data_IF_819119906034
#
_entry.id   IF_819119906034
#
_cell.length_a   1.000
_cell.length_b   1.000
_cell.length_c   1.000
_cell.angle_alpha   90.00
_cell.angle_beta   90.00
_cell.angle_gamma   90.00
#
_symmetry.space_group_name_H-M   'P 1'
#
loop_
_entity.id
_entity.type
_entity.pdbx_description
1 polymer ?
#
# COMPACT_ATOMS: atom_id res chain seq x y z
N UNK A 1 14.70 -13.63 18.96
CA UNK A 1 13.48 -12.89 19.54
C UNK A 1 12.29 -13.41 19.03
N UNK A 2 11.18 -13.63 19.17
CA UNK A 2 9.92 -13.39 18.23
C UNK A 2 9.56 -11.89 18.00
N UNK A 3 8.22 -11.77 17.41
CA UNK A 3 8.04 -10.20 16.52
C UNK A 3 6.82 -10.35 18.19
N UNK A 4 6.47 -9.10 18.21
CA UNK A 4 5.40 -9.05 18.90
C UNK A 4 4.08 -7.71 18.54
N UNK A 5 4.46 -7.79 17.08
CA UNK A 5 3.66 -6.85 16.32
C UNK A 5 3.80 -7.03 14.88
N UNK A 6 2.39 -6.52 14.50
CA UNK A 6 2.55 -6.67 12.26
C UNK A 6 2.47 -5.23 12.23
N UNK A 7 3.63 -5.14 10.93
CA UNK A 7 3.29 -4.53 9.84
C UNK A 7 2.78 -4.45 8.62
N UNK A 8 1.92 -4.50 8.36
CA UNK A 8 1.62 -4.53 7.26
C UNK A 8 1.80 -3.24 6.00
N UNK A 9 2.18 -3.88 5.01
CA UNK A 9 2.02 -2.90 3.43
C UNK A 9 0.27 -2.97 3.37
N UNK A 10 -0.09 -1.79 2.57
CA UNK A 10 -1.66 -2.05 2.19
C UNK A 10 -1.66 -2.17 0.85
N UNK A 11 -0.92 -2.18 -0.39
CA UNK A 11 -1.44 -1.97 -1.72
C UNK A 11 -0.88 -3.57 -1.77
N UNK A 12 -1.99 -4.24 -2.33
CA UNK A 12 -1.93 -6.01 -2.80
C UNK A 12 -1.90 -6.90 -1.31
N UNK A 13 -1.58 -5.94 -0.13
CA UNK A 13 -1.98 -7.29 1.16
C UNK A 13 -2.75 -6.60 1.90
N UNK A 14 -3.11 -5.76 2.03
CA UNK A 14 -4.69 -5.23 2.43
C UNK A 14 -5.49 -5.40 1.59
N UNK A 15 -5.55 -4.63 0.82
CA UNK A 15 -6.38 -3.99 -0.34
C UNK A 15 -5.82 -4.42 -1.77
N UNK A 16 -6.34 -5.11 -2.82
CA UNK A 16 -5.77 -4.84 -3.96
C UNK A 16 -5.79 -3.81 -5.14
N UNK A 17 -4.86 -3.07 -5.74
CA UNK A 17 -4.79 -1.77 -6.53
C UNK A 17 -5.09 -2.80 -8.47
N UNK A 18 -6.18 -1.95 -8.82
CA UNK A 18 -5.89 -2.19 -10.22
C UNK A 18 -6.43 -0.61 -11.00
N UNK A 19 -5.27 -0.09 -11.68
CA UNK A 19 -6.48 1.00 -11.85
C UNK A 19 -7.04 0.35 -13.40
N UNK A 20 -7.16 -0.85 -13.68
CA UNK A 20 -8.39 -1.04 -14.96
C UNK A 20 -9.63 -1.39 -14.34
N UNK A 21 -10.04 -1.19 -13.21
CA UNK A 21 -11.22 -1.38 -12.83
C UNK A 21 -11.91 0.31 -12.94
N UNK A 22 -11.12 0.82 -12.53
CA UNK A 22 -11.73 2.38 -13.55
C UNK A 22 -11.83 2.60 -15.00
N UNK A 23 -10.82 2.35 -15.71
CA UNK A 23 -10.33 2.67 -17.10
C UNK A 23 -11.21 2.23 -17.50
N UNK A 24 -11.82 0.74 -17.50
CA UNK A 24 -12.08 -0.21 -18.32
C UNK A 24 -13.66 0.47 -18.62
N UNK A 25 -13.99 1.68 -17.67
CA UNK A 25 -15.33 2.14 -17.79
C UNK A 25 -15.30 3.69 -18.74
N UNK A 26 -14.23 3.80 -18.76
CA UNK A 26 -13.71 4.87 -19.72
C UNK A 26 -13.10 4.63 -21.22
N UNK A 27 -12.52 3.64 -21.11
CA UNK A 27 -11.83 3.00 -22.69
C UNK A 27 -12.75 1.81 -22.73
N UNK A 28 -13.66 1.55 -23.66
CA UNK A 28 -13.80 0.30 -23.93
C UNK A 28 -13.08 -0.77 -24.82
N UNK A 29 -12.19 -0.25 -25.21
CA UNK A 29 -10.73 -0.90 -26.10
C UNK A 29 -10.08 -1.55 -25.10
N UNK A 30 -10.13 -2.81 -24.89
CA UNK A 30 -8.99 -3.08 -23.72
C UNK A 30 -7.43 -3.09 -24.37
N UNK A 31 -7.15 -3.00 -25.73
CA UNK A 31 -6.08 -3.11 -26.53
C UNK A 31 -5.59 -1.46 -26.11
N UNK A 32 -6.19 -0.72 -25.91
CA UNK A 32 -6.17 0.63 -25.93
C UNK A 32 -6.12 1.40 -24.56
N UNK A 33 -6.94 0.48 -23.47
CA UNK A 33 -6.62 0.53 -22.17
C UNK A 33 -5.12 -0.32 -21.24
N UNK A 34 -5.03 -1.14 -22.03
CA UNK A 34 -3.37 -1.75 -21.60
C UNK A 34 -2.77 -0.48 -22.27
N UNK A 35 -2.43 -0.14 -23.32
CA UNK A 35 -1.50 1.11 -23.62
C UNK A 35 -1.59 2.46 -23.40
N UNK A 36 -2.83 2.53 -22.52
CA UNK A 36 -2.93 3.91 -21.78
C UNK A 36 -2.39 3.77 -20.42
N UNK A 37 -2.98 2.48 -20.12
CA UNK A 37 -1.67 2.31 -18.59
C UNK A 37 -0.43 2.05 -18.41
N UNK A 38 0.10 1.62 -19.97
CA UNK A 38 1.69 1.15 -19.73
C UNK A 38 2.33 2.76 -20.12
N UNK A 39 2.01 3.21 -21.62
CA UNK A 39 2.87 4.12 -21.46
C UNK A 39 2.04 5.52 -21.38
N UNK A 40 0.79 5.95 -20.40
CA UNK A 40 0.58 7.09 -20.59
C UNK A 40 0.75 7.52 -18.67
N UNK A 41 -0.94 6.66 -18.15
CA UNK A 41 -0.90 6.97 -16.62
C UNK A 41 -0.20 5.79 -16.34
N UNK A 42 1.08 5.46 -16.62
CA UNK A 42 1.90 4.35 -16.18
C UNK A 42 2.68 4.18 -14.68
N UNK A 43 2.99 3.14 -14.00
CA UNK A 43 2.96 2.96 -12.96
C UNK A 43 4.38 3.77 -12.02
N UNK A 44 5.35 4.38 -13.23
CA UNK A 44 6.44 4.99 -12.83
C UNK A 44 5.74 6.54 -12.61
N UNK A 45 4.87 6.92 -13.20
CA UNK A 45 4.25 8.36 -13.03
C UNK A 45 3.51 8.29 -11.61
N UNK A 46 2.69 6.76 -11.48
CA UNK A 46 1.78 6.83 -10.26
C UNK A 46 3.02 6.97 -9.22
N UNK A 47 4.30 6.29 -9.28
CA UNK A 47 4.95 6.30 -7.96
C UNK A 47 5.68 7.64 -7.91
N UNK A 48 5.52 8.69 -8.32
CA UNK A 48 5.99 9.83 -8.31
C UNK A 48 5.07 10.71 -6.91
N UNK A 49 3.81 9.71 -7.15
CA UNK A 49 2.81 10.59 -5.75
C UNK A 49 3.38 9.65 -5.15
N UNK A 50 3.44 8.64 -4.69
CA UNK A 50 3.75 7.90 -3.78
C UNK A 50 5.06 8.46 -2.75
N UNK A 51 6.07 9.21 -3.69
CA UNK A 51 7.31 9.78 -3.25
C UNK A 51 6.54 11.16 -2.86
N UNK A 52 5.45 11.39 -2.82
CA UNK A 52 4.73 12.78 -1.73
C UNK A 52 4.83 13.97 -3.58
N UNK A 53 4.81 13.80 -4.57
CA UNK A 53 4.92 14.64 -5.52
C UNK A 53 3.05 15.03 -5.86
N UNK A 54 2.54 16.90 -6.00
CA UNK A 54 1.11 16.68 -5.87
C UNK A 54 0.92 16.06 -7.41
N UNK A 55 -0.59 15.11 -7.12
CA UNK A 55 -1.32 15.04 -8.35
C UNK A 55 -1.25 16.17 -9.28
N UNK A 56 -1.68 17.69 -8.80
CA UNK A 56 -1.84 18.10 -9.43
C UNK A 56 -0.88 18.84 -10.89
N UNK A 57 0.30 19.04 -10.20
CA UNK A 57 1.49 19.10 -11.06
C UNK A 57 1.89 17.95 -11.98
N UNK A 58 1.88 16.47 -11.53
CA UNK A 58 2.31 15.36 -12.28
C UNK A 58 0.92 15.21 -12.93
N UNK A 59 0.03 15.44 -13.25
CA UNK A 59 -0.84 15.73 -14.38
C UNK A 59 -1.17 16.60 -14.99
N UNK A 60 -0.54 17.34 -14.47
CA UNK A 60 -0.59 19.07 -15.83
C UNK A 60 0.57 18.44 -17.04
N UNK A 61 1.57 18.15 -16.15
CA UNK A 61 2.82 17.63 -17.26
C UNK A 61 2.30 16.52 -17.80
N UNK A 62 2.04 15.65 -17.09
CA UNK A 62 1.36 14.39 -17.81
C UNK A 62 0.82 15.06 -19.57
N UNK A 63 -0.54 15.88 -19.20
CA UNK A 63 -1.64 16.47 -20.00
C UNK A 63 -0.34 16.73 -21.17
N UNK A 64 0.19 18.15 -20.84
CA UNK A 64 1.05 18.59 -21.69
C UNK A 64 1.68 17.25 -22.72
N UNK A 65 2.17 16.03 -22.01
CA UNK A 65 2.92 15.35 -22.92
C UNK A 65 1.61 14.57 -23.82
N UNK A 66 0.60 14.25 -23.41
CA UNK A 66 -0.41 13.47 -24.01
C UNK A 66 -1.92 14.43 -23.98
N UNK A 67 -1.54 15.37 -24.66
CA UNK A 67 -2.83 15.98 -24.79
C UNK A 67 -4.15 15.49 -24.94
N UNK A 68 -4.46 14.63 -25.82
CA UNK A 68 -5.44 13.67 -26.09
C UNK A 68 -5.90 12.88 -25.44
N UNK A 69 -5.45 12.67 -24.32
CA UNK A 69 -5.54 11.85 -23.27
C UNK A 69 -5.74 12.60 -21.64
N UNK A 70 -6.54 14.40 -21.71
CA UNK A 70 -5.43 14.69 -20.98
C UNK A 70 -7.27 15.28 -19.72
N UNK A 71 -8.12 14.21 -20.48
CA UNK A 71 -9.65 14.37 -19.42
C UNK A 71 -9.34 13.03 -19.00
N UNK A 72 -8.58 11.75 -19.33
CA UNK A 72 -8.38 10.71 -18.79
C UNK A 72 -7.81 10.71 -17.70
N UNK A 73 -6.58 11.34 -17.60
CA UNK A 73 -5.57 11.35 -16.80
C UNK A 73 -6.30 12.55 -15.67
N UNK A 74 -7.04 13.34 -16.02
CA UNK A 74 -7.66 13.87 -14.79
C UNK A 74 -8.46 13.21 -14.04
N UNK A 75 -8.77 12.06 -14.55
CA UNK A 75 -9.88 11.19 -13.50
C UNK A 75 -8.98 10.47 -12.53
N UNK A 76 -7.68 10.46 -12.77
CA UNK A 76 -6.86 9.47 -11.88
C UNK A 76 -6.53 9.37 -10.58
N UNK A 77 -6.34 10.67 -9.91
CA UNK A 77 -6.75 11.42 -8.59
C UNK A 77 -8.39 11.84 -7.97
N UNK A 78 -9.55 12.34 -8.27
CA UNK A 78 -10.29 12.22 -7.96
C UNK A 78 -11.20 10.90 -7.89
N UNK A 79 -11.13 10.09 -8.78
CA UNK A 79 -11.18 8.71 -8.46
C UNK A 79 -10.73 7.47 -7.97
N UNK A 80 -9.36 7.72 -7.78
CA UNK A 80 -8.38 7.08 -6.98
C UNK A 80 -8.67 5.98 -6.39
N UNK A 81 -10.10 5.92 -5.48
CA UNK A 81 -10.93 4.83 -4.87
C UNK A 81 -11.24 4.00 -5.32
N UNK A 82 -11.92 4.23 -6.73
CA UNK A 82 -12.24 3.66 -7.85
C UNK A 82 -11.50 2.20 -8.29
N UNK A 83 -10.30 2.67 -8.29
CA UNK A 83 -9.16 2.38 -8.50
C UNK A 83 -8.81 0.91 -7.81
N UNK A 84 -9.58 0.78 -6.82
CA UNK A 84 -9.33 -0.31 -5.43
C UNK A 84 -10.27 -1.35 -5.14
N UNK A 85 -9.93 -1.90 -5.92
CA UNK A 85 -11.45 -3.22 -6.61
C UNK A 85 -12.48 -3.77 -4.97
N UNK A 86 -11.14 -4.07 -3.78
CA UNK A 86 -11.86 -3.97 -2.46
C UNK A 86 -10.54 -4.96 -1.66
N UNK A 87 -10.92 -5.36 -0.40
CA UNK A 87 -10.10 -5.92 0.55
C UNK A 87 -9.15 -7.11 -0.29
N UNK A 88 -8.01 -7.46 0.13
CA UNK A 88 -7.71 -8.68 -0.32
C UNK A 88 -8.34 -9.86 0.40
N UNK A 89 -8.89 -10.90 -0.42
CA UNK A 89 -9.51 -11.91 0.43
C UNK A 89 -8.87 -12.48 1.70
N UNK A 90 -9.20 -12.79 2.59
CA UNK A 90 -9.31 -13.77 4.00
C UNK A 90 -8.35 -12.42 5.01
N UNK A 91 -8.23 -11.19 4.46
CA UNK A 91 -7.29 -10.38 5.59
C UNK A 91 -7.84 -9.45 5.94
N UNK A 92 -9.72 -8.88 5.81
CA UNK A 92 -10.38 -8.32 6.65
C UNK A 92 -10.46 -9.36 7.89
N UNK A 93 -10.84 -10.35 7.72
CA UNK A 93 -10.64 -11.79 8.65
C UNK A 93 -9.48 -11.82 9.62
N UNK A 94 -8.51 -11.86 9.15
CA UNK A 94 -7.04 -12.32 9.40
C UNK A 94 -6.72 -11.04 10.50
N UNK A 95 -7.40 -9.60 9.95
CA UNK A 95 -6.62 -8.24 10.70
C UNK A 95 -7.67 -8.46 12.24
N UNK A 96 -8.82 -8.62 11.79
CA UNK A 96 -9.73 -8.56 12.85
C UNK A 96 -9.24 -10.10 14.04
N UNK A 97 -9.17 -11.17 13.66
CA UNK A 97 -8.64 -11.82 14.66
C UNK A 97 -7.38 -11.33 15.07
N UNK A 98 -6.01 -10.90 14.13
CA UNK A 98 -5.20 -10.10 15.32
C UNK A 98 -5.22 -8.88 16.36
N UNK A 99 -6.01 -8.18 15.60
CA UNK A 99 -6.93 -7.09 16.62
C UNK A 99 -7.53 -7.78 18.03
N UNK A 100 -8.32 -8.66 18.07
CA UNK A 100 -9.42 -9.84 19.01
C UNK A 100 -7.96 -9.81 19.86
N UNK A 101 -6.83 -10.59 19.50
CA UNK A 101 -6.10 -10.88 20.08
C UNK A 101 -4.95 -10.07 20.68
N UNK A 102 -5.07 -9.05 20.52
CA UNK A 102 -4.46 -7.80 20.95
C UNK A 102 -3.17 -7.89 20.20
N UNK A 103 -2.94 -8.56 19.57
CA UNK A 103 -1.67 -7.55 18.43
C UNK A 103 -1.73 -6.78 17.81
N UNK A 104 -0.57 -5.57 18.68
CA UNK A 104 -0.30 -4.30 18.06
C UNK A 104 -0.27 -4.40 16.35
N UNK A 105 -1.21 -3.38 15.43
CA UNK A 105 -1.21 -3.30 14.14
C UNK A 105 -0.52 -2.35 13.85
N UNK A 106 -0.11 -2.23 12.69
CA UNK A 106 0.56 -0.96 12.06
C UNK A 106 0.79 -1.57 10.70
N UNK A 107 1.07 -0.09 10.06
CA UNK A 107 1.01 -0.66 8.22
C UNK A 107 2.55 0.64 8.26
N UNK A 108 3.14 0.47 6.83
CA UNK A 108 4.05 0.89 6.39
C UNK A 108 3.27 1.15 4.71
N UNK A 109 3.17 1.84 4.07
CA UNK A 109 2.51 2.56 2.55
C UNK A 109 3.29 2.72 1.69
N UNK A 110 3.85 2.56 0.48
CA UNK A 110 3.70 3.34 -0.48
C UNK A 110 2.76 4.26 -1.43
N UNK A 111 2.12 5.32 -0.98
CA UNK A 111 0.76 5.82 -0.92
C UNK A 111 1.07 7.28 -0.99
N UNK A 112 0.53 7.82 -2.20
CA UNK A 112 0.20 8.73 -2.08
C UNK A 112 -0.57 9.59 -0.90
N UNK A 113 -0.53 10.55 0.12
CA UNK A 113 -0.95 11.48 1.12
C UNK A 113 -2.65 11.57 0.81
N UNK A 114 -2.42 12.00 -0.48
CA UNK A 114 -3.85 12.74 -0.90
C UNK A 114 -4.60 12.25 -0.96
N UNK A 115 -4.60 10.80 -1.82
CA UNK A 115 -5.63 9.74 -2.27
C UNK A 115 -5.52 8.70 -0.82
N UNK A 116 -4.58 8.43 0.10
CA UNK A 116 -4.78 7.76 0.98
C UNK A 116 -6.10 8.17 2.06
N UNK A 117 -5.79 10.06 2.79
CA UNK A 117 -6.62 10.52 3.19
C UNK A 117 -8.17 10.20 2.88
N UNK A 118 -8.82 9.82 1.75
CA UNK A 118 -10.22 10.34 1.34
C UNK A 118 -10.42 8.28 1.87
N UNK A 119 -9.39 8.04 1.55
CA UNK A 119 -9.34 6.16 1.05
C UNK A 119 -9.77 5.35 2.76
N UNK A 120 -8.73 6.04 3.28
CA UNK A 120 -8.19 5.57 5.16
C UNK A 120 -9.58 6.01 5.77
N UNK A 121 -10.62 7.19 5.16
CA UNK A 121 -11.95 7.05 5.95
C UNK A 121 -13.31 6.32 5.20
N UNK A 122 -12.95 6.00 3.90
CA UNK A 122 -13.81 5.28 3.75
C UNK A 122 -13.96 3.69 4.25
N UNK A 123 -12.80 3.38 4.08
CA UNK A 123 -12.44 2.19 4.55
C UNK A 123 -11.77 1.75 6.22
N UNK A 124 -12.57 2.90 7.18
CA UNK A 124 -12.22 3.35 8.50
C UNK A 124 -12.94 1.79 9.30
N UNK A 125 -13.60 0.57 8.98
CA UNK A 125 -13.75 -0.31 9.07
C UNK A 125 -12.55 -1.69 9.43
N UNK A 126 -11.26 -1.07 8.69
CA UNK A 126 -10.21 -1.71 8.67
C UNK A 126 -9.33 -0.65 9.56
N UNK A 127 -9.30 0.23 8.93
CA UNK A 127 -7.84 1.27 9.64
C UNK A 127 -7.97 1.39 10.69
N UNK A 128 -9.14 1.43 11.15
CA UNK A 128 -9.04 2.03 12.75
C UNK A 128 -8.80 0.68 14.18
N UNK A 129 -8.55 -0.56 13.59
CA UNK A 129 -7.96 -1.21 14.01
C UNK A 129 -6.33 -0.94 14.35
N UNK A 130 -5.93 -0.55 13.27
CA UNK A 130 -4.48 -0.17 13.30
C UNK A 130 -4.11 1.05 14.20
N UNK A 131 -2.99 0.86 14.92
CA UNK A 131 -2.71 1.88 16.26
C UNK A 131 -2.13 3.23 15.32
N UNK A 132 -1.08 2.66 14.43
CA UNK A 132 -0.42 4.01 13.47
C UNK A 132 -0.06 3.52 12.45
N UNK A 133 -0.30 4.50 11.07
CA UNK A 133 0.13 3.84 9.89
C UNK A 133 1.23 5.27 9.33
N UNK A 134 2.15 4.54 8.58
CA UNK A 134 3.02 5.64 7.89
C UNK A 134 2.67 5.24 6.37
N UNK A 135 2.91 6.74 5.46
CA UNK A 135 2.46 7.02 4.80
C UNK A 135 3.49 7.69 3.68
N UNK A 136 3.85 6.55 2.70
CA UNK A 136 4.93 7.44 2.03
C UNK A 136 5.34 8.56 1.60
N UNK A 137 3.59 9.14 0.92
CA UNK A 137 3.76 10.24 0.69
C UNK A 137 3.71 11.44 1.07
N UNK A 138 3.12 11.49 2.79
CA UNK A 138 2.95 12.50 3.72
C UNK A 138 4.97 12.22 4.17
N UNK A 139 5.20 11.53 4.21
CA UNK A 139 6.86 11.54 4.70
C UNK A 139 8.21 11.72 3.35
N UNK A 140 7.55 11.88 2.73
CA UNK A 140 8.36 11.98 1.39
C UNK A 140 9.63 10.93 1.70
N UNK A 141 9.53 9.64 2.01
CA UNK A 141 10.82 8.31 2.13
C UNK A 141 9.57 7.42 1.34
N UNK A 142 10.36 6.39 0.37
CA UNK A 142 9.35 5.40 -0.14
C UNK A 142 10.10 4.07 0.64
N UNK A 143 9.25 3.14 0.50
CA UNK A 143 10.24 1.46 0.34
C UNK A 143 10.81 1.04 -1.03
N UNK A 144 11.78 0.14 -0.72
CA UNK A 144 12.30 -0.41 0.25
C UNK A 144 13.85 0.54 0.85
N UNK A 145 13.64 2.21 0.90
CA UNK A 145 14.80 2.61 1.92
C UNK A 145 14.85 2.57 3.17
N UNK A 146 15.86 2.17 3.71
CA UNK A 146 16.36 2.32 5.00
C UNK A 146 15.30 3.27 6.00
N UNK A 147 15.51 4.54 5.87
CA UNK A 147 14.55 5.71 6.25
C UNK A 147 13.28 5.67 6.76
N UNK A 148 12.57 5.54 5.72
CA UNK A 148 11.01 5.12 6.36
C UNK A 148 10.82 3.49 7.07
N UNK A 149 11.09 2.51 7.14
CA UNK A 149 11.47 1.79 8.32
C UNK A 149 11.99 1.95 9.69
N UNK A 150 13.19 2.86 9.54
CA UNK A 150 13.79 3.67 10.68
C UNK A 150 12.60 4.87 11.36
N UNK A 151 12.08 5.46 10.69
CA UNK A 151 11.05 6.59 10.76
C UNK A 151 9.88 5.68 11.20
N UNK A 152 9.27 4.52 10.80
CA UNK A 152 7.70 3.92 10.99
C UNK A 152 8.60 3.21 12.65
N UNK A 153 9.13 2.28 13.01
CA UNK A 153 9.99 2.32 14.19
C UNK A 153 9.66 2.72 15.07
N UNK A 154 10.17 3.77 15.04
CA UNK A 154 10.66 5.09 15.81
C UNK A 154 9.44 5.58 16.49
N UNK A 155 8.03 6.00 15.52
CA UNK A 155 7.01 6.38 15.45
C UNK A 155 5.86 5.37 16.52
N UNK A 156 6.02 3.56 16.15
CA UNK A 156 5.52 2.85 16.61
C UNK A 156 5.99 2.48 17.89
N UNK A 157 7.15 3.17 18.21
CA UNK A 157 7.92 2.73 19.67
C UNK A 157 8.26 1.03 19.51
N UNK A 158 8.99 0.81 18.72
CA UNK A 158 9.48 -0.76 18.69
C UNK A 158 10.67 -0.86 18.18
N UNK A 159 11.45 -1.77 18.83
CA UNK A 159 12.21 -2.77 18.41
C UNK A 159 12.95 -3.19 16.91
N UNK A 160 13.23 -3.20 15.67
CA UNK A 160 13.01 -3.63 14.48
C UNK A 160 12.68 -5.34 14.67
N UNK A 161 13.04 -5.94 15.76
CA UNK A 161 13.39 -7.68 15.58
C UNK A 161 11.51 -8.09 17.10
N UNK A 162 11.12 -6.46 16.95
CA UNK A 162 9.53 -6.56 17.73
C UNK A 162 8.58 -6.56 16.64
N UNK A 163 8.71 -6.33 15.50
CA UNK A 163 7.97 -6.08 14.06
C UNK A 163 8.15 -7.42 12.87
N UNK A 164 6.88 -7.88 12.56
CA UNK A 164 6.56 -8.76 11.82
C UNK A 164 6.51 -7.70 10.32
N UNK A 165 7.39 -7.25 9.60
CA UNK A 165 6.60 -6.65 8.56
C UNK A 165 6.13 -7.74 7.46
N UNK A 166 5.28 -7.41 6.38
CA UNK A 166 4.25 -8.56 5.49
C UNK A 166 4.42 -7.15 4.05
N UNK A 167 4.80 -8.09 3.16
CA UNK A 167 4.96 -7.18 2.12
C UNK A 167 4.36 -7.88 0.97
N UNK A 168 4.12 -7.57 -0.40
CA UNK A 168 4.11 -8.48 -1.43
C UNK A 168 5.24 -8.45 -2.12
N UNK A 169 6.18 -7.08 -2.16
CA UNK A 169 7.05 -6.95 -2.81
C UNK A 169 8.59 -7.33 -2.36
N UNK A 170 9.34 -8.15 -3.18
CA UNK A 170 10.81 -8.82 -2.70
C UNK A 170 11.59 -7.66 -2.17
N UNK A 171 11.72 -6.71 -2.87
CA UNK A 171 12.83 -5.44 -2.36
C UNK A 171 11.94 -4.96 -0.99
N UNK A 172 11.16 -4.33 -0.88
CA UNK A 172 10.50 -4.22 0.44
C UNK A 172 10.36 -5.12 1.61
N UNK A 173 10.45 -6.70 1.11
CA UNK A 173 10.72 -7.60 2.38
C UNK A 173 12.31 -7.13 2.46
N UNK A 174 13.21 -7.58 1.85
CA UNK A 174 14.76 -7.35 1.72
C UNK A 174 15.27 -6.14 2.58
N UNK A 175 14.76 -4.81 2.24
CA UNK A 175 14.82 -3.73 2.67
C UNK A 175 14.42 -3.57 4.52
N UNK A 176 13.48 -4.04 4.79
CA UNK A 176 12.71 -4.74 6.43
C UNK A 176 13.60 -5.27 6.50
N UNK A 177 14.24 -6.46 6.17
CA UNK A 177 15.17 -7.81 6.76
C UNK A 177 16.60 -6.58 6.99
N UNK A 178 16.91 -6.04 6.41
CA UNK A 178 17.97 -5.07 6.17
C UNK A 178 18.34 -4.42 7.31
N UNK A 179 17.32 -3.99 8.27
CA UNK A 179 17.28 -2.94 8.99
C UNK A 179 17.24 -3.86 10.00
N UNK A 180 16.80 -4.93 10.28
CA UNK A 180 17.07 -5.84 11.34
C UNK A 180 15.26 -6.26 11.70
N UNK A 181 14.10 -6.04 10.83
CA UNK A 181 12.96 -6.75 11.40
C UNK A 181 12.28 -8.09 10.73
N UNK A 182 11.56 -8.35 11.37
CA UNK A 182 11.51 -9.52 10.59
C UNK A 182 10.43 -9.49 9.49
N UNK A 183 10.69 -10.69 8.29
CA UNK A 183 10.04 -10.36 7.19
C UNK A 183 9.61 -10.90 6.46
N UNK A 184 8.45 -11.22 5.70
CA UNK A 184 7.96 -12.06 5.26
C UNK A 184 7.27 -11.61 3.88
N UNK A 185 7.07 -12.56 2.93
CA UNK A 185 6.36 -12.16 1.25
C UNK A 185 4.87 -12.43 1.79
N UNK A 186 4.31 -11.69 1.20
CA UNK A 186 2.76 -11.85 0.87
C UNK A 186 2.91 -12.52 -0.40
N UNK A 187 1.48 -13.53 -0.22
CA UNK A 187 1.17 -14.57 -1.42
C UNK A 187 -0.49 -14.02 -0.90
N UNK A 188 -1.00 -14.59 0.00
CA UNK A 188 -2.45 -15.03 0.52
C UNK A 188 -2.64 -14.77 1.91
N UNK A 189 -3.36 -14.74 2.21
CA UNK A 189 -4.13 -15.03 3.67
C UNK A 189 -3.92 -15.87 4.65
N UNK A 190 -3.86 -17.42 3.89
CA UNK A 190 -3.38 -18.67 4.31
C UNK A 190 -2.20 -18.70 4.95
N UNK A 191 -1.23 -18.14 3.39
CA UNK A 191 -0.07 -18.30 3.64
C UNK A 191 0.90 -17.77 4.78
N UNK A 192 -0.14 -16.26 5.06
CA UNK A 192 0.80 -15.38 5.89
C UNK A 192 0.09 -15.86 7.46
N UNK A 193 -1.54 -16.34 7.44
CA UNK A 193 -1.74 -17.41 8.71
C UNK A 193 -0.57 -17.84 9.12
N UNK A 194 -0.58 -18.73 8.00
CA UNK A 194 0.23 -19.88 8.92
C UNK A 194 1.89 -19.25 9.25
N UNK A 195 2.58 -18.21 8.87
CA UNK A 195 3.59 -17.67 8.99
C UNK A 195 3.15 -17.10 10.73
N UNK A 196 2.13 -16.24 10.75
CA UNK A 196 1.93 -15.36 11.79
C UNK A 196 1.49 -16.90 13.43
N UNK A 197 1.25 -17.67 13.19
CA UNK A 197 1.07 -19.17 13.77
C UNK A 197 2.70 -19.18 14.09
N UNK A 198 3.55 -19.49 13.37
CA UNK A 198 5.11 -19.82 13.37
C UNK A 198 5.55 -18.62 13.63
N UNK A 199 5.38 -17.74 13.98
CA UNK A 199 5.39 -16.72 14.36
C UNK A 199 5.43 -16.82 16.09
N UNK A 200 4.20 -17.26 16.66
CA UNK A 200 3.35 -16.77 17.85
C UNK A 200 2.27 -15.85 17.67
N UNK A 201 2.29 -15.31 16.75
CA UNK A 201 1.29 -14.14 16.75
C UNK A 201 0.22 -14.19 16.70
N UNK A 202 -0.53 -15.41 16.50
CA UNK A 202 -1.85 -16.21 16.33
C UNK A 202 -2.05 -17.53 16.81
N UNK A 203 -2.68 -18.19 17.48
CA UNK A 203 -3.22 -19.72 18.16
C UNK A 203 -3.36 -20.37 17.02
#
# INVERSE_FOLDING_TARGET
MRPIAVVFDIGNVLYDWDPKVLYRRLISDDEALDVFLRDVCSKEWHFQHDAGRPFAETSAELSARFPQHAELIAQWGPRFSEQIPGPVPGMPELVAELDEAGVPLFAITNFSDEFFAPFRTQEAAMFDRFRDIVVSGAERLVKPDAAIYHLALGRFGLAPHEALFVDDRHDNVAGAKAVGMHAVPFTDAASLRADLTRFGLLG
#
